data_IF_352504747123
#
_entry.id   IF_352504747123
#
_cell.length_a   1.000
_cell.length_b   1.000
_cell.length_c   1.000
_cell.angle_alpha   90.00
_cell.angle_beta   90.00
_cell.angle_gamma   90.00
#
_symmetry.space_group_name_H-M   'P 1'
#
loop_
_entity.id
_entity.type
_entity.pdbx_description
1 polymer ?
#
# COMPACT_ATOMS: atom_id res chain seq x y z
N UNK A 1 -16.88 -7.28 -3.16
CA UNK A 1 -15.20 -7.83 -4.01
C UNK A 1 -14.85 -6.61 -4.37
N UNK A 2 -13.52 -6.55 -3.67
CA UNK A 2 -12.15 -5.40 -3.98
C UNK A 2 -11.38 -5.86 -4.31
N UNK A 3 -10.87 -5.41 -5.56
CA UNK A 3 -9.86 -5.39 -6.75
C UNK A 3 -8.33 -5.18 -6.40
N UNK A 4 -8.24 -5.40 -5.43
CA UNK A 4 -6.48 -5.25 -4.84
C UNK A 4 -5.33 -6.31 -6.25
N UNK A 5 -6.01 -7.05 -6.82
CA UNK A 5 -5.14 -7.85 -7.31
C UNK A 5 -4.64 -7.61 -8.27
N UNK A 6 -4.90 -6.24 -9.29
CA UNK A 6 -4.44 -6.46 -10.83
C UNK A 6 -3.02 -6.09 -10.85
N UNK A 7 -2.45 -5.36 -10.26
CA UNK A 7 -1.14 -5.11 -10.11
C UNK A 7 -0.37 -6.50 -9.99
N UNK A 8 -0.73 -7.64 -9.42
CA UNK A 8 0.04 -8.40 -9.06
C UNK A 8 -0.41 -9.36 -10.09
N UNK A 9 -1.45 -8.94 -10.64
CA UNK A 9 -1.53 -10.13 -12.07
C UNK A 9 -0.88 -9.64 -13.01
N UNK A 10 -0.39 -8.66 -13.48
CA UNK A 10 0.05 -8.00 -14.33
C UNK A 10 2.17 -8.01 -14.14
N UNK A 11 1.96 -7.67 -12.61
CA UNK A 11 3.94 -7.32 -12.94
C UNK A 11 4.56 -8.80 -12.18
N UNK A 12 3.90 -9.61 -11.27
CA UNK A 12 4.51 -10.64 -10.68
C UNK A 12 4.89 -10.07 -9.29
N UNK A 13 5.15 -9.06 -8.69
CA UNK A 13 5.15 -8.26 -7.81
C UNK A 13 4.47 -8.53 -6.57
N UNK A 14 4.36 -9.04 -5.80
CA UNK A 14 4.42 -8.84 -4.46
C UNK A 14 3.53 -7.48 -3.44
N UNK A 15 2.09 -7.56 -3.82
CA UNK A 15 1.45 -6.68 -3.25
C UNK A 15 1.79 -6.94 -1.52
N UNK A 16 1.33 -5.87 -0.90
CA UNK A 16 1.20 -6.06 0.78
C UNK A 16 -0.11 -6.84 0.97
N UNK A 17 -1.29 -7.24 -0.38
CA UNK A 17 -1.93 -8.29 -0.50
C UNK A 17 -1.60 -9.16 -1.73
N UNK A 18 -0.48 -9.59 -1.68
CA UNK A 18 0.22 -9.81 -3.13
C UNK A 18 -0.10 -11.83 -3.03
N UNK A 19 0.56 -12.03 -1.96
CA UNK A 19 0.71 -13.38 -1.85
C UNK A 19 -0.24 -14.64 -0.93
N UNK A 20 -1.42 -14.02 -0.24
CA UNK A 20 -2.65 -15.13 0.23
C UNK A 20 -3.32 -15.69 -0.35
N UNK A 21 -3.46 -14.79 -2.21
CA UNK A 21 -4.47 -15.37 -2.60
C UNK A 21 -4.33 -16.44 -3.62
N UNK A 22 -2.97 -16.61 -3.97
CA UNK A 22 -2.70 -18.04 -4.56
C UNK A 22 -2.18 -18.98 -3.36
N UNK A 23 -2.78 -18.84 -2.23
CA UNK A 23 -3.25 -20.09 -1.31
C UNK A 23 -4.25 -20.32 -0.38
N UNK A 24 -5.53 -19.37 -1.19
CA UNK A 24 -6.38 -19.39 -0.54
C UNK A 24 -7.61 -20.03 -1.05
N UNK A 25 -7.00 -21.07 -1.85
CA UNK A 25 -8.14 -21.84 -2.90
C UNK A 25 -8.25 -23.17 -2.26
N UNK A 26 -7.52 -23.46 -1.16
CA UNK A 26 -7.71 -24.68 -0.58
C UNK A 26 -7.26 -24.85 1.29
N UNK A 27 -7.41 -23.90 1.57
CA UNK A 27 -7.71 -23.85 2.96
C UNK A 27 -8.52 -22.36 3.85
N UNK A 28 -9.47 -23.31 4.21
CA UNK A 28 -10.43 -22.48 4.65
C UNK A 28 -9.93 -21.92 6.51
N UNK A 29 -9.22 -21.73 6.72
CA UNK A 29 -9.17 -21.77 8.49
C UNK A 29 -8.09 -20.92 9.15
N UNK A 30 -8.25 -19.40 8.22
CA UNK A 30 -7.27 -18.48 9.10
C UNK A 30 -8.23 -17.30 8.87
N UNK A 31 -8.96 -16.66 9.51
CA UNK A 31 -9.86 -15.43 9.80
C UNK A 31 -9.09 -14.27 10.32
N UNK A 32 -8.56 -14.24 11.73
CA UNK A 32 -8.30 -13.20 11.98
C UNK A 32 -7.01 -12.16 11.44
N UNK A 33 -6.32 -12.78 11.48
CA UNK A 33 -4.50 -12.14 10.37
C UNK A 33 -5.37 -11.50 9.33
N UNK A 34 -6.17 -12.01 8.44
CA UNK A 34 -6.32 -11.22 7.02
C UNK A 34 -7.02 -10.08 7.20
N UNK A 35 -7.67 -10.61 8.96
CA UNK A 35 -8.91 -8.93 9.05
C UNK A 35 -7.80 -7.83 9.72
N UNK A 36 -7.02 -8.35 10.26
CA UNK A 36 -5.90 -7.58 10.81
C UNK A 36 -4.68 -6.86 9.59
N UNK A 37 -4.53 -7.45 8.48
CA UNK A 37 -3.64 -6.87 7.68
C UNK A 37 -4.86 -6.00 6.34
N UNK A 38 -6.21 -6.65 6.55
CA UNK A 38 -6.86 -5.45 5.96
C UNK A 38 -6.89 -3.91 6.55
N UNK A 39 -7.26 -3.87 7.99
CA UNK A 39 -7.31 -2.90 8.48
C UNK A 39 -6.24 -2.08 8.71
N UNK A 40 -4.73 -2.87 8.82
CA UNK A 40 -3.28 -2.41 9.04
C UNK A 40 -3.15 -1.16 7.25
N UNK A 41 -3.88 -2.01 5.95
CA UNK A 41 -3.86 -1.43 5.07
C UNK A 41 -4.71 -0.08 4.93
N UNK A 42 -5.87 -0.15 5.48
CA UNK A 42 -6.48 0.34 5.39
C UNK A 42 -6.29 2.04 5.99
N UNK A 43 -5.49 1.57 7.38
CA UNK A 43 -4.95 2.63 8.27
C UNK A 43 -3.86 3.24 7.49
N UNK A 44 -2.92 2.41 6.80
CA UNK A 44 -2.08 3.37 5.94
C UNK A 44 -2.76 3.93 4.88
N UNK A 45 -4.02 3.92 4.16
CA UNK A 45 -3.86 4.78 3.39
C UNK A 45 -4.81 5.62 3.88
N UNK A 46 -5.72 5.69 5.02
CA UNK A 46 -6.07 6.60 5.98
C UNK A 46 -5.54 7.61 6.49
N UNK A 47 -3.96 7.27 7.70
CA UNK A 47 -3.26 7.71 8.11
C UNK A 47 -3.06 9.04 7.55
N UNK A 48 -2.63 10.29 8.39
CA UNK A 48 -2.22 11.67 8.56
C UNK A 48 -0.40 11.56 8.93
N UNK A 49 -0.16 10.51 9.75
CA UNK A 49 0.78 10.35 10.51
C UNK A 49 1.82 9.82 9.91
N UNK A 50 3.05 10.79 9.27
CA UNK A 50 4.11 10.23 8.53
C UNK A 50 4.74 8.79 9.27
N UNK A 51 5.57 9.05 10.40
CA UNK A 51 5.59 7.95 11.14
C UNK A 51 4.99 6.67 11.25
N UNK A 52 3.45 6.72 11.57
CA UNK A 52 2.47 5.29 11.34
C UNK A 52 3.38 5.02 10.03
N UNK A 53 2.68 5.96 8.85
CA UNK A 53 2.88 5.14 7.50
C UNK A 53 4.89 4.74 6.73
N UNK A 54 5.27 5.26 7.89
CA UNK A 54 6.99 4.52 7.67
C UNK A 54 6.98 3.30 8.58
N UNK A 55 6.62 3.28 9.79
CA UNK A 55 6.28 2.05 10.23
C UNK A 55 5.53 0.79 9.82
N UNK A 56 4.35 1.07 8.68
CA UNK A 56 3.60 0.03 7.94
C UNK A 56 4.65 -0.17 6.45
N UNK A 57 5.24 0.54 6.23
CA UNK A 57 6.47 0.56 5.31
C UNK A 57 7.22 -0.61 5.44
N UNK A 58 7.97 -0.45 6.31
CA UNK A 58 9.18 -1.14 7.38
C UNK A 58 8.94 -2.54 7.30
N UNK A 59 7.66 -2.31 8.09
CA UNK A 59 6.84 -4.43 8.93
C UNK A 59 6.75 -4.74 7.34
N UNK A 60 6.31 -4.55 6.46
CA UNK A 60 5.76 -5.41 5.23
C UNK A 60 6.96 -5.32 4.39
N UNK A 61 8.04 -4.94 4.42
CA UNK A 61 9.46 -4.47 3.16
C UNK A 61 8.27 -3.79 1.79
N UNK A 62 7.69 -2.81 2.24
CA UNK A 62 6.44 -2.55 0.95
C UNK A 62 8.07 -1.57 -0.06
N UNK A 63 7.72 -2.16 -1.40
CA UNK A 63 8.78 -1.72 -2.53
C UNK A 63 7.85 -0.17 -3.40
N UNK A 64 6.73 -0.69 -3.57
CA UNK A 64 5.78 0.48 -4.19
C UNK A 64 4.47 0.65 -3.81
N UNK A 65 4.15 1.83 -4.04
CA UNK A 65 2.97 2.00 -3.41
C UNK A 65 1.98 2.74 -4.40
N UNK A 66 0.47 2.09 -4.82
CA UNK A 66 0.15 2.76 -6.03
C UNK A 66 -1.17 3.50 -5.23
N UNK A 67 -1.43 4.97 -6.02
CA UNK A 67 -2.66 5.67 -5.82
C UNK A 67 -3.31 5.67 -6.72
N UNK A 68 -4.51 5.35 -6.72
CA UNK A 68 -5.66 5.74 -8.56
C UNK A 68 -6.86 5.69 -8.10
N UNK A 69 -6.94 5.82 -9.00
CA UNK A 69 -9.18 5.85 -8.61
C UNK A 69 -10.21 5.17 -7.88
N UNK A 70 -9.37 3.45 -7.15
CA UNK A 70 -9.93 2.82 -6.40
C UNK A 70 -9.41 3.17 -5.17
N UNK A 71 -8.40 2.93 -5.23
CA UNK A 71 -7.94 3.81 -3.94
C UNK A 71 -8.80 5.71 -3.16
N UNK A 72 -8.94 6.64 -4.17
CA UNK A 72 -9.46 7.23 -3.86
C UNK A 72 -10.60 7.18 -3.66
N UNK A 73 -11.26 6.36 -4.62
CA UNK A 73 -12.40 6.26 -3.96
C UNK A 73 -12.45 5.05 -2.91
N UNK A 74 -12.04 4.59 -2.54
CA UNK A 74 -12.28 3.54 -1.32
C UNK A 74 -11.74 4.20 0.14
N UNK A 75 -10.86 5.39 -0.19
CA UNK A 75 -10.76 5.99 1.61
C UNK A 75 -10.79 7.42 1.27
N UNK A 76 -11.92 7.97 1.68
CA UNK A 76 -11.99 9.04 1.85
C UNK A 76 -11.12 9.57 2.68
N UNK A 77 -10.62 11.15 2.62
CA UNK A 77 -10.30 11.97 3.90
C UNK A 77 -8.43 12.32 3.38
N UNK A 78 -8.04 13.25 4.46
CA UNK A 78 -6.49 13.93 4.08
C UNK A 78 -5.74 12.75 3.96
N UNK A 79 -5.84 11.71 4.58
CA UNK A 79 -4.56 10.67 4.64
C UNK A 79 -4.15 10.58 3.14
N UNK A 80 -5.03 10.89 2.15
CA UNK A 80 -4.22 10.29 0.96
C UNK A 80 -3.27 11.87 0.27
N UNK A 81 -3.49 13.06 0.91
CA UNK A 81 -2.66 13.74 0.53
C UNK A 81 -1.15 13.63 0.84
N UNK A 82 -1.02 12.87 2.22
CA UNK A 82 0.32 12.96 2.01
C UNK A 82 1.20 12.24 1.30
N UNK A 83 0.19 11.43 0.24
CA UNK A 83 0.87 10.56 -1.06
C UNK A 83 2.01 11.63 -1.65
N UNK A 84 1.23 12.66 -1.77
CA UNK A 84 2.02 14.29 -2.49
C UNK A 84 2.89 14.64 -1.72
N UNK A 85 2.55 14.70 -0.08
CA UNK A 85 3.74 15.62 0.86
C UNK A 85 4.94 14.78 1.00
N UNK A 86 4.83 13.76 0.77
CA UNK A 86 5.93 12.89 1.67
C UNK A 86 6.77 12.59 0.02
N UNK A 87 6.43 12.71 -1.04
CA UNK A 87 7.07 12.02 -2.18
C UNK A 87 8.27 13.08 -1.97
N UNK A 88 8.84 12.80 -2.28
CA UNK A 88 10.61 12.71 -2.28
C UNK A 88 10.94 12.76 -0.74
N UNK A 89 10.26 11.99 -0.04
CA UNK A 89 10.73 12.07 1.82
C UNK A 89 10.62 11.26 2.02
N UNK A 90 9.72 9.81 1.72
CA UNK A 90 9.39 8.47 2.09
C UNK A 90 9.69 7.86 0.77
N UNK A 91 8.98 8.24 -0.39
CA UNK A 91 8.95 7.59 -1.66
C UNK A 91 9.12 8.28 -2.66
N UNK A 92 9.37 7.96 -4.20
CA UNK A 92 9.39 8.82 -4.88
C UNK A 92 8.05 8.26 -5.86
N UNK A 93 7.91 9.11 -6.49
CA UNK A 93 7.04 8.78 -7.88
C UNK A 93 8.13 8.50 -8.69
N UNK A 94 7.51 7.62 -9.64
CA UNK A 94 8.01 7.04 -10.28
C UNK A 94 7.00 6.58 -11.65
N UNK A 95 5.87 6.86 -11.59
CA UNK A 95 4.87 6.77 -12.90
C UNK A 95 3.87 7.66 -12.27
N UNK A 96 3.40 8.36 -13.58
CA UNK A 96 1.85 8.79 -13.76
C UNK A 96 1.18 8.77 -14.64
N UNK A 97 0.01 8.32 -14.48
CA UNK A 97 -0.89 8.26 -15.61
C UNK A 97 -2.15 8.70 -15.18
N UNK A 98 -2.82 9.85 -15.56
CA UNK A 98 -4.24 10.34 -15.38
C UNK A 98 -3.94 10.65 -13.64
N UNK A 99 -4.80 9.86 -12.94
CA UNK A 99 -5.44 9.58 -11.95
C UNK A 99 -4.51 8.69 -11.11
N UNK A 100 -4.00 8.04 -11.52
CA UNK A 100 -2.93 6.85 -10.84
C UNK A 100 -1.69 7.12 -10.51
N UNK A 101 -1.14 6.68 -9.61
CA UNK A 101 0.33 7.57 -9.61
C UNK A 101 1.07 5.98 -8.67
N UNK A 102 2.38 5.59 -9.19
CA UNK A 102 3.12 4.46 -8.65
C UNK A 102 4.44 5.59 -7.96
N UNK A 103 4.35 5.21 -6.38
CA UNK A 103 5.58 5.80 -6.04
C UNK A 103 6.45 4.08 -5.47
N UNK A 104 8.02 4.57 -5.80
CA UNK A 104 8.78 3.99 -5.08
C UNK A 104 9.32 4.20 -3.82
N UNK A 105 9.34 3.29 -2.68
CA UNK A 105 9.81 3.20 -1.53
C UNK A 105 11.44 2.99 -1.43
N UNK A 106 12.30 3.99 -1.69
CA UNK A 106 14.24 3.16 -1.68
C UNK A 106 14.42 2.42 -0.38
N UNK A 107 15.17 1.54 -1.28
CA UNK A 107 16.15 0.51 0.16
C UNK A 107 16.61 1.37 1.13
N UNK A 108 16.58 1.55 2.16
CA UNK A 108 17.11 2.14 3.34
C UNK A 108 16.86 3.25 3.98
N UNK A 109 16.02 3.97 3.19
CA UNK A 109 15.05 4.95 4.52
C UNK A 109 14.72 5.07 5.44
N UNK A 110 16.06 5.89 6.25
CA UNK A 110 15.64 6.52 8.09
C UNK A 110 15.11 7.95 7.44
N UNK A 111 14.26 8.29 8.21
CA UNK A 111 13.83 9.71 8.45
C UNK A 111 15.27 10.87 8.76
N UNK A 112 15.63 11.94 8.33
CA UNK A 112 16.48 12.29 8.52
C UNK A 112 15.59 13.16 9.70
N UNK A 113 16.64 13.51 10.44
CA UNK A 113 15.71 13.96 11.72
C UNK A 113 15.30 15.65 11.63
#
# INVERSE_FOLDING_TARGET
YRWGTRFTIYTGLPGVVGWNWHQRQQRALMSNWVWERVAEIANFYTTTDPAAAQAFLKKYNVRYIIVGQLERAAYIGEGLLKFDWLNGQLWQEVYRDGQTVIYEVPEGYEVLP
#
